data_IF_173190467067
#
_entry.id   IF_173190467067
#
_cell.length_a   1.000
_cell.length_b   1.000
_cell.length_c   1.000
_cell.angle_alpha   90.00
_cell.angle_beta   90.00
_cell.angle_gamma   90.00
#
_symmetry.space_group_name_H-M   'P 1'
#
loop_
_entity.id
_entity.type
_entity.pdbx_description
1 polymer ?
#
# COMPACT_ATOMS: atom_id res chain seq x y z
N UNK A 1 2.32 -10.23 0.02
CA UNK A 1 3.62 -10.81 -0.55
C UNK A 1 4.53 -10.09 -0.71
N UNK A 2 4.50 -9.37 -1.79
CA UNK A 2 5.20 -8.15 -2.19
C UNK A 2 5.80 -7.38 -1.20
N UNK A 3 5.28 -6.76 0.05
CA UNK A 3 5.35 -5.77 1.23
C UNK A 3 5.99 -6.46 1.71
N UNK A 4 7.17 -7.59 1.95
CA UNK A 4 7.33 -8.39 3.07
C UNK A 4 8.91 -8.69 2.57
N UNK A 5 9.33 -8.14 1.41
CA UNK A 5 10.67 -7.68 1.21
C UNK A 5 11.04 -6.71 0.50
N UNK A 6 9.94 -5.35 0.46
CA UNK A 6 10.28 -3.86 -0.01
C UNK A 6 9.55 -2.99 1.02
N UNK A 7 10.28 -1.90 1.11
CA UNK A 7 9.92 -0.72 1.93
C UNK A 7 9.05 0.19 1.05
N UNK A 8 9.26 -0.16 -0.48
CA UNK A 8 8.26 0.79 -1.58
C UNK A 8 7.74 0.21 -1.92
N UNK A 9 6.81 0.48 -2.84
CA UNK A 9 6.30 0.14 -4.06
C UNK A 9 6.49 1.29 -4.95
N UNK A 10 7.03 1.05 -6.10
CA UNK A 10 7.29 1.53 -7.04
C UNK A 10 6.75 1.13 -8.57
N UNK A 11 5.63 1.92 -9.08
CA UNK A 11 4.85 1.23 -9.78
C UNK A 11 5.52 1.34 -11.48
N UNK A 12 5.93 -0.08 -12.21
CA UNK A 12 6.43 0.45 -13.47
C UNK A 12 5.07 0.90 -14.61
N UNK A 13 4.10 -0.05 -14.66
CA UNK A 13 2.77 0.31 -15.00
C UNK A 13 2.22 1.96 -15.58
N UNK A 14 1.47 2.37 -16.82
CA UNK A 14 1.28 3.34 -16.72
C UNK A 14 0.07 3.56 -15.28
N UNK A 15 -0.66 2.98 -15.14
CA UNK A 15 -1.95 3.49 -13.77
C UNK A 15 -1.11 3.77 -12.74
N UNK A 16 -0.56 2.42 -12.25
CA UNK A 16 0.82 2.99 -10.94
C UNK A 16 1.27 4.29 -10.99
N UNK A 17 2.17 4.89 -12.64
CA UNK A 17 2.33 6.23 -11.97
C UNK A 17 1.72 6.90 -12.16
N UNK A 18 1.03 6.94 -12.57
CA UNK A 18 -0.31 8.39 -12.86
C UNK A 18 -1.10 8.01 -11.76
N UNK A 19 -1.16 7.19 -10.88
CA UNK A 19 -2.38 7.42 -9.81
C UNK A 19 -1.90 7.24 -8.65
N UNK A 20 -0.80 6.21 -8.23
CA UNK A 20 0.08 6.01 -7.13
C UNK A 20 1.30 6.53 -6.88
N UNK A 21 2.35 6.54 -7.66
CA UNK A 21 3.83 6.53 -7.65
C UNK A 21 4.02 5.88 -6.67
N UNK A 22 4.92 6.54 -5.80
CA UNK A 22 5.49 5.58 -4.66
C UNK A 22 4.46 5.60 -3.49
N UNK A 23 4.54 4.13 -3.37
CA UNK A 23 3.83 3.83 -2.34
C UNK A 23 4.49 3.67 -1.23
N UNK A 24 4.30 3.77 -0.06
CA UNK A 24 5.28 3.39 1.48
C UNK A 24 4.72 1.90 1.88
N UNK A 25 5.62 1.01 2.53
CA UNK A 25 5.33 0.43 2.82
C UNK A 25 5.54 0.67 4.35
N UNK A 26 4.29 0.56 5.07
CA UNK A 26 4.00 0.59 6.72
C UNK A 26 4.66 -0.71 7.22
N UNK A 27 5.76 -0.35 8.20
CA UNK A 27 6.01 -1.80 8.84
C UNK A 27 5.25 -1.32 10.64
N UNK A 28 4.48 -2.73 10.51
CA UNK A 28 3.73 -2.69 11.90
C UNK A 28 4.51 -2.73 13.28
N UNK A 29 5.87 -3.46 12.68
CA UNK A 29 6.64 -3.86 13.95
C UNK A 29 5.95 -4.89 14.53
N UNK A 30 5.82 -4.60 16.13
CA UNK A 30 5.47 -6.01 17.18
C UNK A 30 4.37 -6.08 16.45
N UNK A 31 3.52 -7.41 16.36
CA UNK A 31 2.53 -8.23 16.11
C UNK A 31 1.29 -7.60 16.89
N UNK A 32 1.91 -8.20 18.49
CA UNK A 32 1.28 -8.63 19.49
C UNK A 32 0.56 -7.44 20.02
N UNK A 33 0.63 -6.45 19.93
CA UNK A 33 -0.09 -5.37 20.29
C UNK A 33 -0.30 -4.40 19.00
N UNK A 34 -0.42 -4.73 18.04
CA UNK A 34 -0.35 -4.03 16.72
C UNK A 34 -2.27 -3.83 16.98
N UNK A 35 -3.02 -4.73 17.51
CA UNK A 35 -4.60 -4.18 17.23
C UNK A 35 -4.73 -2.78 18.03
N UNK A 36 -4.19 -3.13 19.10
CA UNK A 36 -4.42 -1.77 20.14
C UNK A 36 -3.65 -0.45 19.53
N UNK A 37 -3.04 -0.35 18.64
CA UNK A 37 -1.80 0.76 18.33
C UNK A 37 -2.43 0.66 16.83
N UNK A 38 -2.99 0.26 16.14
CA UNK A 38 -3.36 0.42 14.37
C UNK A 38 -4.22 1.27 14.08
N UNK A 39 -5.28 1.12 15.24
CA UNK A 39 -6.25 3.12 14.71
C UNK A 39 -6.06 4.05 15.24
N UNK A 40 -4.70 4.26 15.82
CA UNK A 40 -4.10 5.28 16.27
C UNK A 40 -2.78 6.37 14.98
N UNK A 41 -2.06 4.68 14.68
CA UNK A 41 -1.15 4.63 13.89
C UNK A 41 -1.63 5.13 12.44
N UNK A 42 -2.50 4.42 12.05
CA UNK A 42 -3.05 4.67 11.10
C UNK A 42 -3.66 5.79 10.85
N UNK A 43 -4.43 6.25 11.92
CA UNK A 43 -5.12 7.81 11.55
C UNK A 43 -3.71 8.90 11.62
N UNK A 44 -2.80 8.53 12.28
CA UNK A 44 -1.56 9.83 12.50
C UNK A 44 -0.89 9.38 11.21
N UNK A 45 -1.04 8.29 10.15
CA UNK A 45 -0.40 8.05 9.11
C UNK A 45 -1.17 8.81 7.91
N UNK A 46 -2.30 8.97 7.72
CA UNK A 46 -3.32 8.80 7.00
C UNK A 46 -3.09 11.02 7.32
N UNK A 47 -3.01 11.25 8.44
CA UNK A 47 -3.19 13.13 9.11
C UNK A 47 -1.92 13.45 8.47
N UNK A 48 -0.55 12.72 8.62
CA UNK A 48 1.21 13.45 8.24
C UNK A 48 1.09 13.18 6.90
N UNK A 49 0.62 12.12 5.91
CA UNK A 49 1.22 11.96 4.34
C UNK A 49 0.47 12.37 3.74
N UNK A 50 0.07 13.33 2.77
CA UNK A 50 -1.11 13.67 1.50
C UNK A 50 -1.27 12.63 0.79
N UNK A 51 -1.58 11.52 1.03
CA UNK A 51 -2.10 10.05 0.31
C UNK A 51 -3.47 9.26 1.10
N UNK A 52 -3.87 8.79 0.65
CA UNK A 52 -5.15 7.93 0.56
C UNK A 52 -5.67 6.42 0.46
N UNK A 53 -4.53 5.77 0.70
CA UNK A 53 -3.76 4.65 0.53
C UNK A 53 -2.45 4.12 1.88
N UNK A 54 -2.79 3.28 2.65
CA UNK A 54 -1.26 2.34 3.63
C UNK A 54 -1.59 1.01 3.16
N UNK A 55 -0.27 1.04 2.48
CA UNK A 55 0.11 -0.80 2.61
C UNK A 55 0.79 -1.06 3.81
N UNK A 56 0.36 -2.25 4.19
CA UNK A 56 1.07 -2.17 5.97
C UNK A 56 1.59 -3.84 5.15
N UNK A 57 2.98 -3.78 6.08
CA UNK A 57 4.23 -5.06 5.45
C UNK A 57 3.26 -6.32 6.65
N UNK A 58 3.32 -7.44 5.75
CA UNK A 58 2.75 -8.50 6.01
C UNK A 58 0.96 -8.61 5.79
N UNK A 59 0.29 -7.90 6.63
CA UNK A 59 -1.12 -7.77 6.60
C UNK A 59 -2.37 -7.08 5.28
N UNK A 60 -1.93 -5.99 4.68
CA UNK A 60 -3.29 -5.61 3.71
C UNK A 60 -2.85 -4.07 3.23
N UNK A 61 -4.00 -3.86 3.27
CA UNK A 61 -4.27 -2.15 2.42
C UNK A 61 -5.29 -2.01 3.10
N UNK A 62 -5.17 -0.67 3.93
CA UNK A 62 -5.80 0.22 4.10
C UNK A 62 -5.82 1.61 3.30
N UNK A 63 -7.44 2.05 2.75
CA UNK A 63 -7.44 3.23 1.63
C UNK A 63 -8.83 3.50 2.34
N UNK A 64 -8.63 5.24 1.76
CA UNK A 64 -10.28 6.05 1.77
C UNK A 64 -10.22 6.43 1.05
N UNK A 65 -11.61 6.80 0.74
CA UNK A 65 -12.08 7.59 -0.68
C UNK A 65 -13.69 8.62 -0.21
N UNK A 66 -13.82 9.50 -0.45
CA UNK A 66 -15.29 9.96 -0.93
C UNK A 66 -16.51 9.50 -1.56
N UNK A 67 -15.94 8.65 -2.59
CA UNK A 67 -16.15 8.19 -3.51
C UNK A 67 -15.49 6.49 -3.61
N UNK A 68 -16.62 5.36 -3.88
CA UNK A 68 -16.29 3.96 -3.79
C UNK A 68 -15.50 3.46 -4.56
N UNK A 69 -15.66 3.91 -5.78
CA UNK A 69 -15.24 3.52 -7.21
C UNK A 69 -14.26 3.89 -7.44
N UNK A 70 -13.70 5.21 -6.87
CA UNK A 70 -12.01 6.00 -6.94
C UNK A 70 -11.11 5.16 -6.33
N UNK A 71 -11.66 4.23 -4.79
CA UNK A 71 -11.09 3.71 -3.76
C UNK A 71 -10.59 2.40 -4.58
N UNK A 72 -11.85 1.83 -4.25
CA UNK A 72 -11.48 0.58 -5.12
C UNK A 72 -10.60 0.58 -6.75
N UNK A 73 -10.63 1.12 -7.33
CA UNK A 73 -9.63 1.68 -8.56
C UNK A 73 -8.42 1.65 -7.86
N UNK A 74 -8.30 2.43 -6.85
CA UNK A 74 -6.60 2.50 -6.52
C UNK A 74 -6.11 1.66 -5.69
N UNK A 75 -6.95 0.49 -5.24
CA UNK A 75 -6.79 -0.55 -4.75
C UNK A 75 -6.28 -1.89 -5.63
N UNK A 76 -7.06 -1.59 -6.64
CA UNK A 76 -6.93 -2.47 -7.82
C UNK A 76 -5.72 -2.27 -8.96
N UNK A 77 -5.43 -0.91 -9.02
CA UNK A 77 -4.03 -0.82 -9.48
C UNK A 77 -2.79 -0.97 -8.37
N UNK A 78 -3.03 -0.48 -7.06
CA UNK A 78 -1.75 -1.71 -6.10
C UNK A 78 -1.68 -2.89 -6.66
N UNK A 79 -2.82 -3.84 -6.61
CA UNK A 79 -2.83 -5.13 -6.36
C UNK A 79 -2.14 -5.51 -8.04
N UNK A 80 -2.37 -5.01 -9.17
CA UNK A 80 -2.51 -5.22 -10.39
C UNK A 80 -0.37 -4.65 -10.35
N UNK A 81 0.15 -3.57 -9.96
CA UNK A 81 1.36 -3.29 -9.91
C UNK A 81 2.16 -3.71 -9.20
N UNK A 82 1.90 -4.54 -7.94
CA UNK A 82 2.98 -5.49 -7.11
C UNK A 82 2.45 -6.77 -7.72
N UNK A 83 1.61 -7.07 -8.41
CA UNK A 83 1.73 -8.63 -9.55
C UNK A 83 2.36 -8.31 -10.29
N UNK A 84 2.50 -7.24 -11.37
CA UNK A 84 3.81 -7.06 -12.48
C UNK A 84 5.57 -7.19 -11.93
N UNK A 85 5.42 -6.07 -10.60
CA UNK A 85 6.43 -6.42 -10.03
C UNK A 85 6.92 -7.91 -9.46
N UNK A 86 6.54 -8.08 -9.38
CA UNK A 86 6.25 -9.47 -8.62
C UNK A 86 6.51 -11.04 -10.18
N UNK A 87 5.96 -10.62 -10.78
CA UNK A 87 6.59 -11.17 -12.39
C UNK A 87 8.06 -10.93 -12.99
N UNK A 88 8.53 -9.78 -12.82
CA UNK A 88 9.34 -8.98 -13.47
C UNK A 88 10.53 -9.55 -12.48
N UNK A 89 10.36 -9.48 -11.23
CA UNK A 89 11.56 -10.41 -10.19
C UNK A 89 11.47 -11.75 -10.13
N UNK A 90 10.53 -12.57 -10.93
CA UNK A 90 10.95 -14.09 -11.41
C UNK A 90 11.63 -14.36 -12.20
N UNK A 91 11.64 -13.35 -12.93
CA UNK A 91 12.15 -12.96 -14.40
C UNK A 91 13.74 -12.66 -14.94
N UNK A 92 14.08 -12.22 -13.65
CA UNK A 92 15.76 -11.61 -13.21
C UNK A 92 16.20 -12.85 -12.38
#
# INVERSE_FOLDING_TARGET
AYSLNHQTITPIDYYGQSFLKDVEVYDPGNFDDWDKRAPSEIAHFFETHKCNILLIKGFGVVAYHRNLLKMVKKVAILENACRLLSIKNINE
#
